data_IF_563322456414
#
_entry.id   IF_563322456414
#
_cell.length_a   1.000
_cell.length_b   1.000
_cell.length_c   1.000
_cell.angle_alpha   90.00
_cell.angle_beta   90.00
_cell.angle_gamma   90.00
#
_symmetry.space_group_name_H-M   'P 1'
#
loop_
_entity.id
_entity.type
_entity.pdbx_description
1 polymer ?
#
# COMPACT_ATOMS: atom_id res chain seq x y z
N UNK A 1 14.77 2.88 12.67
CA UNK A 1 14.01 3.50 14.06
C UNK A 1 14.35 2.32 14.87
N UNK A 2 14.23 2.11 16.48
CA UNK A 2 14.40 1.20 16.98
C UNK A 2 13.26 -0.17 17.36
N UNK A 3 13.43 -0.70 18.37
CA UNK A 3 12.58 -1.86 18.17
C UNK A 3 11.23 -1.67 19.31
N UNK A 4 11.61 -0.50 20.07
CA UNK A 4 10.59 -0.03 20.89
C UNK A 4 9.97 1.37 20.68
N UNK A 5 9.61 1.10 19.68
CA UNK A 5 8.59 2.73 18.53
C UNK A 5 7.09 2.01 18.69
N UNK A 6 6.76 2.99 18.84
CA UNK A 6 4.94 3.00 18.97
C UNK A 6 4.67 2.30 17.17
N UNK A 7 4.08 1.38 17.09
CA UNK A 7 3.50 0.38 15.89
C UNK A 7 2.53 1.52 15.28
N UNK A 8 1.74 2.33 15.90
CA UNK A 8 1.18 3.53 15.20
C UNK A 8 1.59 5.12 15.44
N UNK A 9 2.74 4.87 16.33
CA UNK A 9 3.47 6.70 15.63
C UNK A 9 4.13 6.68 14.49
N UNK A 10 4.38 7.84 14.19
CA UNK A 10 5.62 8.27 12.87
C UNK A 10 6.45 7.95 13.17
N UNK A 11 6.92 7.14 14.20
CA UNK A 11 8.31 6.13 14.44
C UNK A 11 8.51 4.92 14.07
N UNK A 12 6.96 4.35 13.51
CA UNK A 12 6.78 2.97 12.72
C UNK A 12 7.23 3.83 11.15
N UNK A 13 7.92 2.58 10.63
CA UNK A 13 8.20 2.78 9.07
C UNK A 13 7.11 1.70 8.76
N UNK A 14 6.65 2.08 7.67
CA UNK A 14 6.06 0.77 6.74
C UNK A 14 6.59 0.60 5.22
N UNK A 15 6.69 -0.22 4.49
CA UNK A 15 7.51 -0.68 3.56
C UNK A 15 6.59 -1.56 2.59
N UNK A 16 6.90 -0.82 1.58
CA UNK A 16 6.18 -1.51 0.46
C UNK A 16 7.64 -2.11 -0.76
N UNK A 17 7.29 -3.41 -0.40
CA UNK A 17 8.87 -3.61 -0.96
C UNK A 17 8.65 -5.07 -2.27
N UNK A 18 9.19 -4.77 -3.58
CA UNK A 18 9.23 -6.22 -4.11
C UNK A 18 10.03 -7.13 -4.40
N UNK A 19 10.23 -7.86 -5.34
CA UNK A 19 11.24 -9.35 -4.88
C UNK A 19 12.23 -8.80 -6.68
N UNK A 20 13.52 -9.58 -6.63
CA UNK A 20 14.33 -9.77 -7.65
C UNK A 20 13.53 -9.81 -9.00
N UNK A 21 12.60 -11.05 -8.76
CA UNK A 21 11.63 -11.68 -9.62
C UNK A 21 10.36 -10.77 -10.11
N UNK A 22 9.85 -10.29 -9.45
CA UNK A 22 8.98 -9.14 -9.42
C UNK A 22 8.69 -8.43 -11.02
N UNK A 23 7.42 -9.05 -11.61
CA UNK A 23 7.32 -7.88 -12.59
C UNK A 23 8.36 -9.11 -14.16
N UNK A 24 9.09 -9.97 -14.22
CA UNK A 24 9.19 -10.43 -14.83
C UNK A 24 8.67 -11.88 -15.10
N UNK A 25 9.00 -12.16 -16.88
CA UNK A 25 8.61 -13.43 -17.20
C UNK A 25 8.57 -14.55 -15.90
N UNK A 26 9.15 -14.74 -15.21
CA UNK A 26 9.31 -16.14 -14.12
C UNK A 26 7.19 -16.07 -13.87
N UNK A 27 6.64 -17.29 -13.62
CA UNK A 27 5.75 -17.87 -13.24
C UNK A 27 5.44 -17.24 -11.43
N UNK A 28 4.19 -16.78 -11.76
CA UNK A 28 3.61 -15.88 -10.52
C UNK A 28 4.85 -15.07 -10.06
N UNK A 29 5.26 -13.87 -10.53
CA UNK A 29 5.76 -13.16 -10.45
C UNK A 29 5.54 -11.70 -9.98
N UNK A 30 4.32 -11.47 -9.50
CA UNK A 30 3.20 -10.68 -9.37
C UNK A 30 3.16 -10.18 -7.93
N UNK A 31 3.91 -10.71 -6.73
CA UNK A 31 4.37 -10.61 -5.57
C UNK A 31 4.74 -9.13 -4.89
N UNK A 32 4.13 -8.67 -4.16
CA UNK A 32 5.11 -7.35 -3.10
C UNK A 32 4.40 -7.26 -2.12
N UNK A 33 5.26 -7.13 -0.89
CA UNK A 33 5.49 -7.24 0.74
C UNK A 33 5.18 -6.00 1.53
N UNK A 34 4.40 -6.27 2.33
CA UNK A 34 4.19 -4.88 3.33
C UNK A 34 4.81 -5.35 4.73
N UNK A 35 5.37 -4.72 4.43
CA UNK A 35 6.53 -4.85 6.12
C UNK A 35 6.50 -3.68 7.26
N UNK A 36 6.41 -4.10 8.38
CA UNK A 36 6.34 -2.87 9.30
C UNK A 36 6.45 -3.68 10.80
N UNK A 37 6.39 -2.66 11.97
CA UNK A 37 6.01 -3.03 13.27
C UNK A 37 4.76 -3.43 13.28
N UNK A 38 4.00 -4.74 13.75
CA UNK A 38 2.28 -4.72 13.65
C UNK A 38 1.97 -4.00 14.66
N UNK A 39 0.89 -3.05 14.87
CA UNK A 39 -0.22 -2.75 16.30
C UNK A 39 -0.79 -4.30 16.39
N UNK A 40 -0.84 -5.08 15.65
CA UNK A 40 -1.32 -5.91 16.29
C UNK A 40 -0.86 -7.10 17.51
N UNK A 41 0.32 -7.86 17.06
CA UNK A 41 1.49 -8.19 18.13
C UNK A 41 2.18 -7.81 18.52
N UNK A 42 2.68 -6.11 18.40
CA UNK A 42 4.11 -5.91 18.72
C UNK A 42 5.40 -5.56 18.12
N UNK A 43 5.17 -7.13 17.15
CA UNK A 43 6.60 -7.87 16.32
C UNK A 43 6.32 -7.50 15.14
N UNK A 44 7.70 -7.93 14.61
CA UNK A 44 7.68 -7.20 12.95
C UNK A 44 6.69 -8.13 12.15
N UNK A 45 5.79 -7.63 11.17
CA UNK A 45 5.17 -8.10 10.23
C UNK A 45 5.64 -8.32 8.98
N UNK A 46 5.34 -9.15 8.12
CA UNK A 46 5.11 -9.06 6.68
C UNK A 46 3.89 -9.54 6.34
N UNK A 47 3.36 -9.19 5.37
CA UNK A 47 2.20 -9.57 4.32
C UNK A 47 2.03 -9.05 3.05
N UNK A 48 1.67 -10.26 2.37
CA UNK A 48 1.71 -10.37 0.93
C UNK A 48 0.71 -10.13 0.66
N UNK A 49 0.83 -9.24 -0.51
CA UNK A 49 -0.61 -9.61 -1.88
C UNK A 49 -0.14 -9.96 -3.28
N UNK A 50 -0.87 -10.38 -4.36
CA UNK A 50 -0.91 -10.85 -5.51
C UNK A 50 -1.07 -10.02 -6.05
N UNK A 51 -1.55 -9.90 -7.64
CA UNK A 51 -1.92 -9.52 -8.55
C UNK A 51 -0.43 -8.81 -9.32
N UNK A 52 -1.46 -7.61 -9.60
CA UNK A 52 -0.60 -6.61 -10.28
C UNK A 52 0.47 -5.51 -9.65
N UNK A 53 0.17 -5.27 -8.43
CA UNK A 53 0.71 -4.05 -8.22
C UNK A 53 1.83 -3.90 -7.80
N UNK A 54 2.98 -5.15 -7.16
CA UNK A 54 3.96 -5.27 -7.33
C UNK A 54 5.08 -5.32 -8.43
N UNK A 55 4.11 -5.79 -9.76
CA UNK A 55 4.73 -5.53 -10.96
C UNK A 55 4.65 -4.33 -11.27
N UNK A 56 3.84 -3.70 -11.24
CA UNK A 56 3.19 -2.35 -11.59
C UNK A 56 4.34 -1.36 -11.10
N UNK A 57 4.10 -1.33 -9.91
CA UNK A 57 5.86 -0.99 -8.90
C UNK A 57 7.13 -0.95 -9.51
N UNK A 58 7.29 -2.10 -9.70
CA UNK A 58 8.86 -2.38 -10.54
C UNK A 58 8.91 -1.50 -12.11
N UNK A 59 7.79 -1.97 -12.93
CA UNK A 59 7.73 -1.56 -14.40
C UNK A 59 7.55 0.20 -14.10
N UNK A 60 7.04 0.86 -13.08
CA UNK A 60 7.58 1.90 -12.96
C UNK A 60 8.59 2.49 -12.52
N UNK A 61 9.59 1.83 -12.32
CA UNK A 61 10.77 1.76 -12.11
C UNK A 61 11.57 1.96 -10.56
N UNK A 62 10.48 1.29 -9.56
CA UNK A 62 10.79 1.58 -8.13
C UNK A 62 10.79 -0.34 -7.53
N UNK A 63 11.64 -0.37 -6.92
CA UNK A 63 12.11 -1.93 -6.17
C UNK A 63 11.11 -1.79 -4.98
N UNK A 64 10.59 -0.50 -4.46
CA UNK A 64 10.21 -0.46 -3.06
C UNK A 64 9.74 0.67 -3.13
N UNK A 65 8.70 1.24 -1.82
CA UNK A 65 8.84 2.86 -1.35
C UNK A 65 8.64 2.32 0.39
N UNK A 66 9.20 3.25 0.95
CA UNK A 66 9.48 3.43 2.34
C UNK A 66 8.86 4.49 3.09
N UNK A 67 7.71 4.62 3.95
CA UNK A 67 6.66 5.77 4.31
C UNK A 67 7.41 5.37 5.23
N UNK A 68 8.21 7.11 6.22
CA UNK A 68 8.30 7.37 7.01
C UNK A 68 7.62 8.84 7.69
N UNK A 69 7.05 8.96 9.03
CA UNK A 69 6.35 10.09 9.71
C UNK A 69 4.86 9.89 9.12
N UNK A 70 4.13 11.22 9.26
CA UNK A 70 2.59 10.47 9.28
C UNK A 70 2.13 11.97 8.86
N UNK A 71 1.28 12.03 7.77
CA UNK A 71 0.71 13.13 6.92
C UNK A 71 -0.35 13.94 8.07
N UNK A 72 -0.66 15.01 8.15
CA UNK A 72 -1.60 15.75 8.85
C UNK A 72 -2.68 15.72 8.29
N UNK A 73 -2.90 15.38 7.23
CA UNK A 73 -4.37 15.50 5.86
C UNK A 73 -4.14 14.12 5.26
N UNK A 74 -5.56 13.43 4.77
CA UNK A 74 -5.31 12.66 3.96
C UNK A 74 -4.54 12.36 3.02
N UNK A 75 -4.10 11.60 2.54
CA UNK A 75 -2.79 11.45 1.02
C UNK A 75 -2.79 10.38 0.50
N UNK A 76 -2.34 9.97 -0.93
CA UNK A 76 -2.14 9.14 -1.45
C UNK A 76 -1.03 9.39 -2.33
N UNK A 77 0.37 8.03 -2.95
CA UNK A 77 0.90 8.12 -3.30
C UNK A 77 0.51 8.15 -4.80
N UNK A 78 0.80 9.17 -5.72
CA UNK A 78 0.58 8.60 -7.10
C UNK A 78 2.69 8.34 -7.70
N UNK A 79 2.21 7.03 -8.67
CA UNK A 79 4.12 6.71 -8.88
C UNK A 79 3.86 6.76 -10.46
N UNK A 80 4.60 7.13 -11.00
CA UNK A 80 4.88 7.02 -12.78
C UNK A 80 5.87 7.07 -13.16
N UNK A 81 6.57 6.14 -13.63
CA UNK A 81 8.00 6.39 -14.53
C UNK A 81 8.81 6.71 -13.29
N UNK A 82 9.26 6.34 -12.27
CA UNK A 82 9.91 6.70 -11.41
C UNK A 82 9.64 7.67 -10.13
N UNK A 83 8.99 8.58 -10.85
CA UNK A 83 8.25 10.04 -10.29
C UNK A 83 7.78 9.60 -8.90
N UNK A 84 7.53 10.42 -7.86
CA UNK A 84 6.36 10.06 -6.91
C UNK A 84 6.10 11.22 -6.48
N UNK A 85 4.89 11.35 -6.42
CA UNK A 85 3.59 12.86 -6.12
C UNK A 85 3.06 12.00 -4.97
N UNK A 86 2.78 13.08 -3.91
CA UNK A 86 2.10 13.04 -2.83
C UNK A 86 0.56 13.96 -2.94
N UNK A 87 -0.49 13.54 -3.12
CA UNK A 87 -1.54 13.97 -4.05
C UNK A 87 -2.81 14.00 -2.25
N UNK A 88 -3.96 15.14 -2.39
CA UNK A 88 -4.71 15.27 -1.83
C UNK A 88 -5.46 13.89 -1.96
N UNK A 89 -6.05 13.06 -0.10
CA UNK A 89 -7.18 12.19 -0.46
C UNK A 89 -8.08 12.26 0.57
N UNK A 90 -8.96 13.97 0.59
CA UNK A 90 -9.46 13.62 1.64
C UNK A 90 -11.27 13.71 1.30
N UNK A 91 -11.07 14.22 -0.16
CA UNK A 91 -12.45 13.13 -0.63
C UNK A 91 -12.66 11.69 -0.85
N UNK A 92 -11.37 10.94 -0.78
CA UNK A 92 -11.16 9.43 -0.53
C UNK A 92 -11.48 8.99 1.07
N UNK A 93 -11.17 10.16 1.98
CA UNK A 93 -11.46 9.54 2.92
C UNK A 93 -12.69 8.68 3.59
N UNK A 94 -13.15 8.26 4.46
CA UNK A 94 -14.13 7.44 4.61
C UNK A 94 -14.91 6.30 3.71
N UNK A 95 -14.74 6.39 2.43
CA UNK A 95 -15.54 5.61 1.47
C UNK A 95 -14.50 3.63 1.67
N UNK A 96 -14.95 2.88 1.26
CA UNK A 96 -14.73 1.92 0.74
C UNK A 96 -13.72 1.83 -0.28
N UNK A 97 -12.69 0.23 -0.11
CA UNK A 97 -11.86 0.21 -1.37
C UNK A 97 -12.33 0.15 -2.57
N UNK A 98 -13.42 -0.41 -3.14
CA UNK A 98 -13.96 -0.37 -4.47
C UNK A 98 -14.33 1.08 -4.53
N UNK A 99 -14.62 1.77 -3.83
CA UNK A 99 -15.52 3.31 -4.05
C UNK A 99 -13.68 3.65 -4.54
N UNK A 100 -13.01 3.99 -3.40
CA UNK A 100 -11.60 4.32 -3.75
C UNK A 100 -11.37 3.90 -5.01
N UNK A 101 -11.02 2.80 -5.36
CA UNK A 101 -10.54 2.81 -6.59
C UNK A 101 -11.17 3.01 -8.21
N UNK A 102 -12.19 3.25 -8.15
CA UNK A 102 -13.08 3.30 -8.94
C UNK A 102 -13.00 5.06 -8.91
N UNK A 103 -13.17 5.93 -8.13
CA UNK A 103 -12.95 7.56 -8.50
C UNK A 103 -11.37 7.82 -8.41
N UNK A 104 -10.17 7.12 -8.18
CA UNK A 104 -9.20 6.73 -8.36
C UNK A 104 -8.87 7.36 -9.87
N UNK A 105 -9.25 5.97 -10.47
CA UNK A 105 -9.79 5.67 -11.74
C UNK A 105 -10.51 6.73 -12.96
N UNK A 106 -11.05 7.83 -12.02
CA UNK A 106 -11.88 8.58 -12.85
C UNK A 106 -10.92 9.82 -13.21
N UNK A 107 -10.03 9.75 -11.80
CA UNK A 107 -9.13 10.94 -11.49
C UNK A 107 -8.01 10.98 -12.61
N UNK A 108 -6.78 9.79 -13.01
CA UNK A 108 -5.61 9.26 -13.43
C UNK A 108 -5.99 9.17 -15.02
N UNK A 109 -4.92 9.25 -15.43
CA UNK A 109 -4.73 8.52 -17.06
C UNK A 109 -4.37 7.43 -16.94
N UNK A 110 -5.44 6.36 -17.72
CA UNK A 110 -4.70 5.09 -17.91
C UNK A 110 -5.87 4.41 -17.17
N UNK A 111 -6.23 3.24 -17.25
CA UNK A 111 -7.10 2.03 -17.10
C UNK A 111 -6.63 1.55 -15.66
N UNK A 112 -7.61 2.05 -14.71
CA UNK A 112 -7.23 0.56 -13.31
C UNK A 112 -7.57 -0.59 -13.62
N UNK A 113 -6.57 -1.98 -13.39
CA UNK A 113 -6.39 -3.20 -13.71
C UNK A 113 -5.58 -3.21 -14.87
N UNK A 114 -5.60 -2.47 -15.59
CA UNK A 114 -4.63 -2.44 -16.78
C UNK A 114 -3.40 -1.58 -16.72
N UNK A 115 -3.17 -0.24 -17.29
CA UNK A 115 -2.67 0.35 -16.83
C UNK A 115 -1.90 0.75 -15.23
N UNK A 116 -2.87 0.89 -13.96
CA UNK A 116 -3.14 1.47 -13.42
C UNK A 116 -3.29 0.31 -12.00
N UNK A 117 -2.34 0.44 -11.04
CA UNK A 117 -2.53 -0.40 -9.97
C UNK A 117 -2.93 0.41 -8.66
N UNK A 118 -3.65 -0.12 -8.20
CA UNK A 118 -4.35 1.08 -6.43
C UNK A 118 -3.93 -0.08 -5.11
N UNK A 119 -3.85 0.35 -4.31
CA UNK A 119 -3.64 -0.18 -3.11
C UNK A 119 -4.14 0.48 -2.32
N UNK A 120 -5.15 -0.02 -1.77
CA UNK A 120 -5.82 1.45 -0.22
C UNK A 120 -5.84 0.51 0.55
N UNK A 121 -6.64 1.34 1.49
CA UNK A 121 -7.39 0.84 2.75
C UNK A 121 -8.60 1.32 2.85
N UNK A 122 -9.52 0.69 3.86
CA UNK A 122 -10.79 1.23 3.78
C UNK A 122 -10.93 1.47 5.07
N UNK A 123 -12.10 2.14 5.45
CA UNK A 123 -12.33 2.33 6.86
C UNK A 123 -11.91 1.41 8.04
N UNK A 124 -11.29 0.32 8.02
CA UNK A 124 -10.90 -0.31 9.29
C UNK A 124 -9.35 0.08 9.43
N UNK A 125 -9.07 0.89 7.73
CA UNK A 125 -7.31 0.93 7.97
C UNK A 125 -7.69 1.89 8.70
N UNK A 126 -8.48 3.46 7.88
CA UNK A 126 -8.39 4.85 8.76
C UNK A 126 -8.39 4.95 9.92
N UNK A 127 -9.47 4.01 10.60
CA UNK A 127 -9.91 3.83 12.12
C UNK A 127 -8.73 2.84 13.04
N UNK A 128 -7.89 2.66 12.38
CA UNK A 128 -6.87 2.07 13.10
C UNK A 128 -6.83 0.72 13.46
N UNK A 129 -7.94 0.29 13.13
CA UNK A 129 -8.25 -1.63 13.19
C UNK A 129 -6.81 -2.51 13.65
N UNK A 130 -6.57 -2.84 14.66
CA UNK A 130 -5.51 -3.42 14.60
C UNK A 130 -5.26 -4.81 13.56
N UNK A 131 -6.06 -5.18 13.03
CA UNK A 131 -6.42 -6.00 12.14
C UNK A 131 -6.40 -5.41 10.51
N UNK A 132 -6.47 -4.19 10.48
CA UNK A 132 -6.76 -3.26 9.06
C UNK A 132 -5.60 -3.80 7.71
N UNK A 133 -5.89 -3.96 6.81
CA UNK A 133 -5.42 -4.43 5.62
C UNK A 133 -5.03 -3.88 4.57
N UNK A 134 -4.13 -3.54 3.75
CA UNK A 134 -4.51 -3.08 2.55
C UNK A 134 -4.88 -3.94 1.14
N UNK A 135 -5.84 -3.43 0.37
CA UNK A 135 -6.66 -4.15 -0.58
C UNK A 135 -6.10 -3.67 -2.26
N UNK A 136 -6.06 -4.66 -3.15
CA UNK A 136 -5.86 -3.86 -4.37
C UNK A 136 -7.07 -3.97 -5.29
N UNK A 137 -6.87 -3.59 -6.61
CA UNK A 137 -7.92 -3.57 -7.38
C UNK A 137 -8.06 -4.69 -7.87
N UNK A 138 -7.91 -6.31 -7.78
CA UNK A 138 -8.11 -8.00 -7.82
C UNK A 138 -8.50 -8.59 -6.61
N UNK A 139 -8.91 -7.50 -5.47
CA UNK A 139 -9.23 -7.76 -4.38
C UNK A 139 -8.13 -9.00 -3.76
N UNK A 140 -6.99 -8.50 -3.62
CA UNK A 140 -5.76 -8.69 -3.30
C UNK A 140 -5.18 -8.44 -1.75
N UNK A 141 -5.67 -8.91 -1.03
CA UNK A 141 -5.02 -8.33 0.31
C UNK A 141 -3.70 -8.62 1.36
N UNK A 142 -2.87 -7.55 1.50
CA UNK A 142 -1.90 -7.64 2.49
C UNK A 142 -2.86 -7.66 3.96
N UNK A 143 -3.76 -9.03 4.35
CA UNK A 143 -4.59 -8.89 5.06
C UNK A 143 -3.94 -9.42 6.63
N UNK A 144 -2.60 -9.30 7.13
CA UNK A 144 -2.56 -9.56 8.26
C UNK A 144 -1.67 -8.47 8.97
N UNK A 145 -0.98 -8.80 10.19
CA UNK A 145 -0.41 -8.18 11.04
C UNK A 145 -0.83 -6.46 11.02
N UNK A 146 -2.04 -6.09 10.64
CA UNK A 146 -2.10 -4.65 10.35
C UNK A 146 -1.78 -3.73 10.07
N UNK A 147 -1.38 -4.16 8.70
CA UNK A 147 -0.49 -3.54 8.21
C UNK A 147 -1.48 -2.17 7.20
N UNK A 148 -2.82 -2.38 7.78
CA UNK A 148 -3.54 -1.55 6.76
C UNK A 148 -3.65 -0.17 7.96
N UNK A 149 -3.50 -0.59 9.15
CA UNK A 149 -3.49 0.33 10.24
C UNK A 149 -2.46 1.09 10.76
N UNK A 150 -1.38 1.04 10.44
CA UNK A 150 -0.11 1.82 9.88
C UNK A 150 -0.54 2.34 8.77
#
# INVERSE_FOLDING_TARGET
KGPDVDPLGPENRLAFMTGPLTGTQTVMSGRIALVTKSPLTGTVTDSHHGGWSGARLKWAGLDGILLDGESDEPVYLFVEDGDVEVRDASHLWGQGVHDTIDQIGEEVEGKVGRDVSVMAIGQGGENQVRYGCVINEDDRASGRGGTGAV
#
